data_IF_650940197056
#
_entry.id   IF_650940197056
#
_cell.length_a   1.000
_cell.length_b   1.000
_cell.length_c   1.000
_cell.angle_alpha   90.00
_cell.angle_beta   90.00
_cell.angle_gamma   90.00
#
_symmetry.space_group_name_H-M   'P 1'
#
loop_
_entity.id
_entity.type
_entity.pdbx_description
1 polymer ?
#
# COMPACT_ATOMS: atom_id res chain seq x y z
N UNK A 1 5.43 -10.27 16.46
CA UNK A 1 5.53 -9.15 15.60
C UNK A 1 5.30 -8.10 15.74
N UNK A 2 5.13 -6.61 15.17
CA UNK A 2 4.93 -5.80 15.38
C UNK A 2 3.44 -5.36 14.74
N UNK A 3 3.00 -4.52 15.56
CA UNK A 3 1.50 -3.95 15.46
C UNK A 3 1.56 -2.36 15.20
N UNK A 4 0.72 -2.18 14.51
CA UNK A 4 0.49 -0.44 13.76
C UNK A 4 -0.89 -0.44 14.23
N UNK A 5 -0.48 0.73 13.95
CA UNK A 5 -1.82 1.90 13.86
C UNK A 5 -2.34 1.93 12.46
N UNK A 6 -3.42 2.14 12.02
CA UNK A 6 -4.26 2.23 10.62
C UNK A 6 -5.49 2.96 11.08
N UNK A 7 -5.98 4.02 9.49
CA UNK A 7 -7.15 4.50 9.85
C UNK A 7 -7.73 3.71 8.93
N UNK A 8 -8.70 3.00 9.15
CA UNK A 8 -10.17 2.50 8.15
C UNK A 8 -9.98 3.56 7.06
N UNK A 9 -10.34 3.08 6.23
CA UNK A 9 -10.91 4.02 4.82
C UNK A 9 -12.23 4.12 4.68
N UNK A 10 -12.97 3.73 5.51
CA UNK A 10 -14.37 3.16 5.12
C UNK A 10 -14.84 4.18 6.86
N UNK A 11 -14.51 3.34 8.23
CA UNK A 11 -14.93 4.33 9.16
C UNK A 11 -14.72 5.34 9.49
N UNK A 12 -13.00 5.01 9.49
CA UNK A 12 -11.83 6.55 9.47
C UNK A 12 -11.78 6.04 11.26
N UNK A 13 -12.02 5.10 11.66
CA UNK A 13 -11.66 4.33 12.86
C UNK A 13 -10.22 4.03 13.01
N UNK A 14 -9.70 4.66 13.92
CA UNK A 14 -8.36 3.79 14.47
C UNK A 14 -8.14 2.33 14.76
N UNK A 15 -7.57 1.04 13.85
CA UNK A 15 -7.45 -0.34 14.08
C UNK A 15 -6.43 -0.90 14.06
N UNK A 16 -5.66 -1.41 14.97
CA UNK A 16 -4.45 -2.21 14.94
C UNK A 16 -4.50 -3.45 14.25
N UNK A 17 -3.13 -3.38 13.44
CA UNK A 17 -3.26 -4.58 12.45
C UNK A 17 -1.77 -5.18 12.71
N UNK A 18 -1.34 -6.11 11.73
CA UNK A 18 0.12 -7.06 11.98
C UNK A 18 0.55 -5.90 10.97
N UNK A 19 1.47 -5.41 10.90
CA UNK A 19 2.79 -4.65 10.00
C UNK A 19 3.10 -5.43 8.89
N UNK A 20 2.62 -5.85 8.31
CA UNK A 20 2.85 -7.05 7.06
C UNK A 20 1.84 -6.46 5.78
N UNK A 21 2.27 -6.60 4.53
CA UNK A 21 1.93 -6.44 3.37
C UNK A 21 0.98 -7.25 3.49
N UNK A 22 -0.15 -6.80 2.79
CA UNK A 22 -1.74 -7.45 2.63
C UNK A 22 -2.67 -6.89 2.69
N UNK A 23 -3.72 -7.26 2.81
CA UNK A 23 -5.52 -7.24 3.22
C UNK A 23 -5.80 -7.65 4.65
N UNK A 24 -5.96 -6.41 5.33
CA UNK A 24 -6.15 -6.33 6.68
C UNK A 24 -8.01 -5.75 6.97
N UNK A 25 -8.96 -7.04 7.43
CA UNK A 25 -10.10 -6.35 7.87
C UNK A 25 -10.25 -5.66 9.51
N UNK A 26 -10.95 -4.13 8.89
CA UNK A 26 -11.23 -3.56 9.78
C UNK A 26 -12.49 -4.23 11.04
N UNK A 27 -12.09 -3.97 12.88
CA UNK A 27 -12.23 -4.85 13.30
C UNK A 27 -14.03 -4.13 14.08
N UNK A 28 -14.13 -2.91 13.37
CA UNK A 28 -15.62 -2.40 13.41
C UNK A 28 -16.33 -2.57 12.91
N UNK A 29 -15.73 -1.78 11.06
CA UNK A 29 -16.79 -2.18 9.74
C UNK A 29 -16.75 -3.24 8.79
N UNK A 30 -15.82 -4.40 9.02
CA UNK A 30 -15.07 -5.44 8.56
C UNK A 30 -14.71 -4.76 7.11
N UNK A 31 -14.54 -3.83 6.86
CA UNK A 31 -14.14 -3.08 5.53
C UNK A 31 -12.84 -3.80 5.22
N UNK A 32 -12.27 -4.13 4.09
CA UNK A 32 -10.92 -4.75 3.88
C UNK A 32 -9.61 -3.41 3.49
N UNK A 33 -8.63 -3.61 4.17
CA UNK A 33 -7.88 -1.97 4.27
C UNK A 33 -6.60 -2.59 3.73
N UNK A 34 -5.82 -2.04 2.90
CA UNK A 34 -4.61 -2.82 2.20
C UNK A 34 -3.69 -2.19 3.02
N UNK A 35 -2.54 -2.78 3.34
CA UNK A 35 -1.25 -1.97 3.41
C UNK A 35 -0.36 -2.58 2.77
N UNK A 36 0.96 -1.67 2.71
CA UNK A 36 2.16 -2.37 2.40
C UNK A 36 3.35 -1.67 2.25
N UNK A 37 4.52 -2.68 3.33
CA UNK A 37 5.36 -3.00 3.80
C UNK A 37 6.54 -1.89 3.38
N UNK A 38 7.11 -1.67 3.50
CA UNK A 38 8.49 -0.99 2.43
C UNK A 38 9.74 -1.84 2.84
N UNK A 39 10.59 -1.94 2.23
CA UNK A 39 11.83 -2.08 2.88
C UNK A 39 12.44 -1.47 3.45
N UNK A 40 13.25 -1.98 4.96
CA UNK A 40 13.68 -1.01 5.92
C UNK A 40 14.79 -0.19 4.97
N UNK A 41 15.43 -0.15 4.31
CA UNK A 41 16.95 0.49 3.49
C UNK A 41 16.06 1.80 3.06
N UNK A 42 14.62 1.82 3.20
CA UNK A 42 13.97 2.89 2.24
C UNK A 42 13.87 4.09 2.96
N UNK A 43 13.90 5.59 2.25
CA UNK A 43 14.12 6.86 3.15
C UNK A 43 12.58 7.22 2.54
N UNK A 44 11.94 8.22 3.60
CA UNK A 44 10.98 8.75 3.49
C UNK A 44 10.86 9.31 2.12
N UNK A 45 11.10 10.07 1.97
CA UNK A 45 12.12 10.83 0.01
C UNK A 45 11.64 9.66 -0.81
N UNK A 46 12.13 8.41 -0.45
CA UNK A 46 11.52 7.22 -1.66
C UNK A 46 10.31 6.57 -1.65
N UNK A 47 9.44 6.48 -0.19
CA UNK A 47 8.50 5.84 0.18
C UNK A 47 7.46 7.09 -0.34
N UNK A 48 7.78 8.34 -0.13
CA UNK A 48 6.70 9.88 -1.15
C UNK A 48 6.78 9.33 -2.14
N UNK A 49 7.77 8.99 -3.51
CA UNK A 49 8.42 9.27 -4.10
C UNK A 49 7.42 7.72 -5.10
N UNK A 50 7.44 6.74 -4.20
CA UNK A 50 6.67 5.13 -4.61
C UNK A 50 5.21 5.74 -4.41
N UNK A 51 4.85 6.21 -3.43
CA UNK A 51 3.39 6.67 -3.21
C UNK A 51 2.89 7.48 -4.42
N UNK A 52 3.43 8.58 -5.12
CA UNK A 52 3.42 8.97 -6.45
C UNK A 52 3.48 8.40 -7.71
N UNK A 53 4.30 7.58 -8.11
CA UNK A 53 4.11 6.60 -8.77
C UNK A 53 3.46 5.64 -8.92
N UNK A 54 2.89 4.67 -7.21
CA UNK A 54 1.83 3.93 -7.55
C UNK A 54 0.47 4.50 -7.84
N UNK A 55 0.48 5.58 -7.50
CA UNK A 55 -1.06 6.72 -8.06
C UNK A 55 -0.62 6.98 -9.25
N UNK A 56 -0.01 7.20 -10.26
CA UNK A 56 0.49 7.54 -11.83
C UNK A 56 0.34 5.64 -12.52
N UNK A 57 0.92 4.95 -11.82
CA UNK A 57 0.89 3.81 -12.46
C UNK A 57 -0.60 3.15 -12.49
N UNK A 58 -1.14 3.32 -11.24
CA UNK A 58 -2.82 2.75 -11.18
C UNK A 58 -3.67 3.33 -12.54
N UNK A 59 -3.39 4.61 -11.96
CA UNK A 59 -4.42 5.52 -13.58
C UNK A 59 -4.22 4.75 -14.91
N UNK A 60 -2.71 4.71 -15.04
CA UNK A 60 -2.35 4.02 -16.43
C UNK A 60 -3.09 2.69 -16.42
N UNK A 61 -3.15 1.57 -15.88
CA UNK A 61 -3.66 0.46 -15.58
C UNK A 61 -4.98 0.77 -16.28
N UNK A 62 -5.51 1.38 -15.34
CA UNK A 62 -7.05 1.53 -15.67
C UNK A 62 -7.44 2.33 -16.79
N UNK A 63 -6.53 3.05 -17.51
CA UNK A 63 -6.98 3.71 -18.78
C UNK A 63 -6.96 2.25 -19.60
N UNK A 64 -5.95 1.80 -19.56
CA UNK A 64 -5.88 0.15 -20.37
C UNK A 64 -6.80 -1.24 -20.09
N UNK A 65 -7.84 -0.70 -19.18
CA UNK A 65 -7.82 -1.72 -18.96
C UNK A 65 -7.81 -2.93 -18.21
N UNK A 66 -6.53 -2.95 -17.78
CA UNK A 66 -5.87 -3.68 -16.88
C UNK A 66 -5.79 -3.58 -15.18
N UNK A 67 -6.25 -5.00 -15.08
CA UNK A 67 -6.37 -5.00 -13.80
C UNK A 67 -4.99 -5.72 -12.75
N UNK A 68 -4.80 -5.25 -11.55
CA UNK A 68 -3.77 -5.58 -10.97
C UNK A 68 -4.13 -4.95 -9.19
N UNK A 69 -3.23 -5.91 -8.21
CA UNK A 69 -3.54 -5.89 -7.11
C UNK A 69 -2.68 -4.89 -6.90
N UNK A 70 -2.96 -4.12 -5.66
CA UNK A 70 -2.44 -3.23 -5.40
C UNK A 70 -1.06 -3.20 -5.03
N UNK A 71 -1.03 -4.38 -4.08
CA UNK A 71 0.39 -4.91 -3.31
C UNK A 71 1.50 -5.19 -5.14
N UNK A 72 1.12 -5.91 -5.81
CA UNK A 72 1.43 -6.13 -7.09
C UNK A 72 2.21 -4.98 -7.86
N UNK A 73 0.96 -4.15 -7.74
CA UNK A 73 1.97 -2.86 -8.29
C UNK A 73 2.73 -1.68 -7.33
N UNK A 74 2.24 -2.22 -6.41
CA UNK A 74 3.45 -1.48 -5.69
C UNK A 74 4.82 -2.04 -5.12
N UNK A 75 5.22 -3.54 -5.09
CA UNK A 75 6.29 -4.63 -5.69
C UNK A 75 6.71 -3.98 -6.64
N UNK A 76 6.15 -4.06 -8.22
CA UNK A 76 6.85 -3.17 -9.40
C UNK A 76 7.73 -2.04 -9.30
N UNK A 77 6.56 -0.81 -8.27
CA UNK A 77 7.36 0.88 -8.42
C UNK A 77 8.34 0.24 -7.14
N UNK A 78 8.24 -0.10 -6.25
CA UNK A 78 9.49 -0.48 -5.57
C UNK A 78 10.80 -1.30 -6.53
N UNK A 79 10.53 -2.23 -6.91
CA UNK A 79 11.82 -2.44 -7.75
C UNK A 79 12.40 -1.24 -8.65
N UNK A 80 11.31 -0.61 -9.40
CA UNK A 80 11.87 0.45 -10.42
C UNK A 80 12.68 1.42 -9.57
N UNK A 81 12.10 1.65 -8.01
CA UNK A 81 13.03 2.84 -7.58
C UNK A 81 14.45 1.63 -7.00
N UNK A 82 14.95 0.48 -6.93
CA UNK A 82 15.83 0.07 -6.29
C UNK A 82 16.96 -0.30 -7.37
N UNK A 83 15.77 0.16 -8.74
CA UNK A 83 16.96 -0.50 -9.86
C UNK A 83 17.43 0.65 -10.65
N UNK A 84 17.97 2.16 -9.74
CA UNK A 84 17.90 3.23 -10.31
C UNK A 84 19.64 3.34 -9.52
#
# INVERSE_FOLDING_TARGET
>A
METITIICQACKSRILIENKTGVHLCTICECKNEHYVFPNDFTNEEITYANKLFKDFKKSLKKHNIERNNNDIMDIVVYIIKSK
#
